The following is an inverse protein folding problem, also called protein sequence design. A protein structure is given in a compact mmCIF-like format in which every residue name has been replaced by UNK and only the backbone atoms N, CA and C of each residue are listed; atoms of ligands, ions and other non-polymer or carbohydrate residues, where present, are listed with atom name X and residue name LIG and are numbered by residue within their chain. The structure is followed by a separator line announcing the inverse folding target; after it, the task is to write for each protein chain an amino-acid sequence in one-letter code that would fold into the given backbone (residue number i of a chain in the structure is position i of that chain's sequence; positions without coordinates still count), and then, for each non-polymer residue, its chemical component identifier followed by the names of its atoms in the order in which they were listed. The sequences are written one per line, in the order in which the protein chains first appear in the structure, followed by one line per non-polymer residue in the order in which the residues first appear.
data_IF_682398008502
#
_entry.id   IF_682398008502
#
_cell.length_a   1.000
_cell.length_b   1.000
_cell.length_c   1.000
_cell.angle_alpha   90.00
_cell.angle_beta   90.00
_cell.angle_gamma   90.00
#
_symmetry.space_group_name_H-M   'P 1'
#
loop_
_entity.id
_entity.type
_entity.pdbx_description
1 polymer ?
#
# COMPACT_ATOMS: atom_id res chain seq x y z
N UNK A 1 4.80 -10.13 12.38
CA UNK A 1 5.07 -8.81 11.74
C UNK A 1 5.09 -9.15 10.47
N UNK A 2 4.11 -8.88 9.59
CA UNK A 2 3.71 -9.26 7.72
C UNK A 2 3.96 -7.95 7.29
N UNK A 3 4.24 -7.84 5.72
CA UNK A 3 4.51 -7.26 4.94
C UNK A 3 3.36 -7.33 4.24
N UNK A 4 2.42 -6.42 3.69
CA UNK A 4 1.30 -6.29 2.49
C UNK A 4 1.14 -5.47 1.71
N UNK A 5 1.26 -5.71 0.45
CA UNK A 5 1.04 -4.91 -0.62
C UNK A 5 -0.69 -5.31 -1.71
N UNK A 6 -1.36 -3.74 -1.44
CA UNK A 6 -2.31 -4.09 -1.58
C UNK A 6 -2.72 -3.20 -2.62
N UNK A 7 -2.92 -3.71 -3.73
CA UNK A 7 -3.91 -3.34 -4.97
C UNK A 7 -5.13 -2.57 -4.90
N UNK A 8 -5.24 -2.10 -5.70
CA UNK A 8 -6.75 -1.18 -5.49
C UNK A 8 -7.31 -0.21 -4.24
N UNK A 9 -6.44 0.17 -3.64
CA UNK A 9 -6.20 0.64 -2.14
C UNK A 9 -6.99 1.79 -1.48
N UNK A 10 -7.27 2.43 -3.18
CA UNK A 10 -7.67 3.75 -2.85
C UNK A 10 -9.26 3.88 -2.40
N UNK A 11 -10.17 2.91 -2.79
CA UNK A 11 -11.69 2.80 -2.02
C UNK A 11 -12.35 1.27 -1.99
N UNK A 12 -13.01 1.12 -1.35
CA UNK A 12 -13.85 -0.49 -1.77
C UNK A 12 -13.50 -1.37 -0.27
N UNK A 13 -13.07 -2.09 -1.22
CA UNK A 13 -13.00 -3.55 -0.22
C UNK A 13 -10.98 -3.51 0.34
N UNK A 14 -9.71 -2.86 -0.82
CA UNK A 14 -8.81 -2.40 -0.58
C UNK A 14 -8.77 -1.04 0.29
N UNK A 15 -9.78 -0.99 0.50
CA UNK A 15 -9.08 0.29 1.71
C UNK A 15 -9.58 0.04 2.66
N UNK A 16 -10.49 -0.81 2.80
CA UNK A 16 -11.08 -1.83 4.20
C UNK A 16 -9.92 -2.73 4.63
N UNK A 17 -9.13 -3.17 3.61
CA UNK A 17 -8.32 -4.18 3.64
C UNK A 17 -7.06 -3.24 4.61
N UNK A 18 -6.87 -2.13 4.26
CA UNK A 18 -5.76 -1.17 4.99
C UNK A 18 -5.84 -0.76 5.83
N UNK A 19 -7.27 -0.69 5.97
CA UNK A 19 -7.79 -0.24 7.67
C UNK A 19 -8.06 -0.84 8.69
N UNK A 20 -8.30 -2.50 8.05
CA UNK A 20 -7.84 -3.51 9.04
C UNK A 20 -6.37 -3.76 9.77
N UNK A 21 -5.83 -4.04 8.46
CA UNK A 21 -4.28 -5.08 8.98
C UNK A 21 -3.40 -3.73 9.58
N UNK A 22 -3.45 -2.42 9.17
CA UNK A 22 -2.41 -1.22 9.38
C UNK A 22 -3.07 -1.14 11.28
N UNK A 23 -4.33 -1.43 11.37
CA UNK A 23 -4.39 -1.04 12.82
C UNK A 23 -3.98 -2.76 13.60
N UNK A 24 -3.17 -3.60 13.10
CA UNK A 24 -1.75 -4.08 13.86
C UNK A 24 -0.29 -3.24 13.71
N UNK A 25 0.32 -2.69 14.74
CA UNK A 25 1.23 -1.60 14.62
C UNK A 25 2.65 -1.97 13.91
N UNK A 26 2.51 -3.89 14.03
CA UNK A 26 3.59 -4.32 13.44
C UNK A 26 3.56 -4.49 12.00
N UNK A 27 2.26 -4.33 11.27
CA UNK A 27 2.10 -4.72 9.96
C UNK A 27 2.91 -3.55 8.98
N UNK A 28 3.80 -3.47 8.11
CA UNK A 28 3.59 -2.85 7.20
C UNK A 28 2.71 -3.08 5.91
N UNK A 29 2.18 -1.95 5.34
CA UNK A 29 1.43 -1.54 4.68
C UNK A 29 1.29 -1.08 3.27
N UNK A 30 1.60 -1.34 2.52
CA UNK A 30 2.11 -0.85 1.03
C UNK A 30 0.65 -0.76 0.28
N UNK A 31 -0.23 0.44 0.20
CA UNK A 31 -1.33 0.62 0.02
C UNK A 31 -1.33 1.12 -1.66
N UNK A 32 -0.85 0.63 -2.73
CA UNK A 32 -1.07 0.57 -4.02
C UNK A 32 -2.15 1.00 -5.09
N UNK A 33 -1.69 2.78 -5.45
CA UNK A 33 -3.37 3.19 -6.14
C UNK A 33 -2.77 4.10 -7.06
N UNK A 34 -3.87 4.40 -8.18
CA UNK A 34 -3.60 4.61 -9.63
C UNK A 34 -3.65 6.39 -9.43
N UNK A 35 -3.79 7.15 -8.23
CA UNK A 35 -3.72 8.47 -7.94
C UNK A 35 -3.87 8.65 -6.78
N UNK A 36 -3.34 9.22 -5.84
CA UNK A 36 -3.44 9.10 -4.13
C UNK A 36 -4.31 10.15 -4.08
N UNK A 37 -4.20 11.59 -5.04
CA UNK A 37 -4.88 12.39 -4.64
C UNK A 37 -6.38 12.16 -4.58
N UNK A 38 -7.03 11.13 -5.19
CA UNK A 38 -8.49 10.46 -5.54
C UNK A 38 -8.77 9.86 -4.03
N UNK A 39 -8.34 10.02 -3.19
CA UNK A 39 -8.24 8.73 -2.17
C UNK A 39 -8.21 9.98 -1.00
N UNK A 40 -8.91 10.57 -0.18
CA UNK A 40 -9.07 11.64 1.01
C UNK A 40 -8.76 10.59 1.89
N UNK A 41 -9.97 9.75 2.16
CA UNK A 41 -9.83 8.35 3.36
C UNK A 41 -8.38 7.75 3.72
N UNK A 42 -7.81 7.70 2.17
CA UNK A 42 -6.36 6.62 2.61
C UNK A 42 -5.14 7.26 2.85
N UNK A 43 -5.43 8.89 2.57
CA UNK A 43 -4.50 9.77 3.02
C UNK A 43 -4.69 10.02 4.54
N UNK A 44 -5.53 10.36 4.89
CA UNK A 44 -5.99 10.51 6.40
C UNK A 44 -5.70 9.53 7.25
N UNK A 45 -5.96 8.51 6.67
CA UNK A 45 -5.57 6.96 7.35
C UNK A 45 -4.30 6.85 7.53
N UNK A 46 -3.02 6.63 6.53
CA UNK A 46 -1.63 6.94 5.96
C UNK A 46 -1.10 8.34 6.83
N UNK A 47 -1.96 9.22 7.32
CA UNK A 47 -1.00 10.72 8.27
C UNK A 47 -1.34 9.90 9.54
N UNK A 48 -2.33 9.47 10.32
CA UNK A 48 -3.25 8.57 11.20
C UNK A 48 -2.00 7.67 11.40
N UNK A 49 -1.95 6.98 10.74
CA UNK A 49 -0.62 5.17 10.89
C UNK A 49 0.50 5.40 10.20
N UNK A 50 1.82 5.35 10.55
CA UNK A 50 2.79 5.17 10.43
C UNK A 50 3.08 4.09 9.43
N UNK A 51 2.67 3.04 9.56
CA UNK A 51 3.13 1.93 8.94
C UNK A 51 2.01 1.93 7.78
N UNK A 52 1.74 2.87 7.64
CA UNK A 52 0.66 2.56 5.91
C UNK A 52 1.90 3.32 5.09
N UNK A 53 2.40 2.92 3.80
CA UNK A 53 2.99 3.85 2.69
C UNK A 53 1.95 3.57 1.36
N UNK A 54 1.43 4.99 0.63
CA UNK A 54 0.52 4.89 0.00
C UNK A 54 1.77 4.69 -1.45
N UNK A 55 1.87 4.24 -2.65
CA UNK A 55 2.56 4.18 -3.52
C UNK A 55 1.52 4.37 -4.71
N UNK A 56 1.92 5.22 -5.65
CA UNK A 56 1.24 5.42 -7.06
C UNK A 56 2.18 4.14 -7.90
N UNK A 57 1.03 3.26 -8.17
CA UNK A 57 1.23 1.86 -9.26
C UNK A 57 0.26 2.17 -10.32
N UNK A 58 0.07 1.99 -11.06
CA UNK A 58 -1.19 1.36 -12.13
C UNK A 58 -1.01 0.07 -12.66
N UNK A 59 -1.48 -0.68 -12.04
CA UNK A 59 -1.14 -2.39 -13.18
C UNK A 59 -1.73 -2.46 -14.78
N UNK A 60 -2.17 -1.04 -14.84
CA UNK A 60 -1.88 -1.65 -16.43
C UNK A 60 -0.66 -1.00 -17.31
N UNK A 61 0.32 -0.70 -16.58
CA UNK A 61 1.65 0.36 -16.73
C UNK A 61 2.59 -0.42 -16.09
N UNK A 62 3.50 -1.36 -16.62
CA UNK A 62 4.50 -1.98 -16.49
C UNK A 62 5.60 -1.51 -15.71
N UNK A 63 6.07 -0.47 -16.16
CA UNK A 63 7.51 0.22 -15.55
C UNK A 63 6.79 0.97 -14.10
N UNK A 64 5.40 1.15 -14.24
CA UNK A 64 5.00 1.75 -13.28
C UNK A 64 4.87 0.73 -11.54
N UNK A 65 4.71 -0.12 -12.21
CA UNK A 65 4.51 -1.49 -11.18
C UNK A 65 6.12 -2.31 -10.45
N UNK A 66 6.34 -2.60 -12.01
CA UNK A 66 8.16 -2.26 -11.00
C UNK A 66 9.17 -1.36 -10.33
N UNK A 67 8.67 -0.32 -10.66
CA UNK A 67 9.05 1.14 -9.45
C UNK A 67 8.20 0.85 -8.04
N UNK A 68 7.12 0.74 -8.19
CA UNK A 68 6.49 0.39 -6.95
C UNK A 68 7.13 -0.98 -6.25
N UNK A 69 7.19 -1.96 -6.90
CA UNK A 69 7.83 -3.04 -6.61
C UNK A 69 9.27 -2.75 -5.97
N UNK A 70 10.48 -1.61 -6.57
CA UNK A 70 11.72 -1.20 -6.57
C UNK A 70 11.45 -0.47 -4.96
N UNK A 71 10.58 0.27 -4.95
CA UNK A 71 10.40 1.20 -3.54
C UNK A 71 9.94 0.06 -2.40
N UNK A 72 9.06 -0.84 -2.51
CA UNK A 72 8.56 -1.96 -1.71
C UNK A 72 9.84 -2.40 -1.02
N UNK A 73 10.73 -3.22 -2.07
CA UNK A 73 11.93 -3.45 -1.88
C UNK A 73 12.52 -2.89 -0.85
N UNK A 74 13.10 -1.39 -1.40
CA UNK A 74 13.94 -0.90 0.02
C UNK A 74 13.76 -0.64 1.28
N UNK A 75 12.49 -1.01 1.20
CA UNK A 75 11.81 -0.42 3.05
C UNK A 75 11.84 -2.39 3.16
N UNK A 76 11.52 -3.22 2.86
CA UNK A 76 11.61 -4.70 3.18
C UNK A 76 12.73 -5.50 3.01
N UNK A 77 13.16 -5.23 2.44
CA UNK A 77 14.91 -5.82 1.93
C UNK A 77 14.60 -7.04 1.22
N UNK A 78 13.25 -6.77 0.32
CA UNK A 78 13.73 -7.72 -0.90
C UNK A 78 12.17 -8.54 -0.59
N UNK A 79 11.92 -9.01 0.99
CA UNK A 79 11.01 -9.73 0.63
C UNK A 79 9.09 -9.26 1.09
N UNK A 80 8.35 -9.51 0.47
CA UNK A 80 6.59 -9.61 0.82
C UNK A 80 6.22 -10.56 1.21
N UNK A 81 5.51 -10.36 2.30
CA UNK A 81 4.79 -11.66 3.00
C UNK A 81 3.75 -12.35 1.66
N UNK A 82 2.84 -10.72 1.88
CA UNK A 82 1.16 -11.07 0.95
C UNK A 82 1.06 -10.02 0.54
N UNK A 83 0.98 -10.27 -0.80
CA UNK A 83 0.31 -9.29 -2.67
C UNK A 83 -1.37 -10.03 -2.39
N UNK A 84 -2.17 -8.71 -2.54
CA UNK A 84 -3.34 -8.35 -2.55
C UNK A 84 -3.64 -7.65 -4.21
#
# INVERSE_FOLDING_TARGET
MSSYAITGASRGLGLELVTQLSSVPGNTIFALVRDPDTSPALQDLANERSNIRVLTADVNDPDAILSAAASVSTVIGGKLDILI
#
